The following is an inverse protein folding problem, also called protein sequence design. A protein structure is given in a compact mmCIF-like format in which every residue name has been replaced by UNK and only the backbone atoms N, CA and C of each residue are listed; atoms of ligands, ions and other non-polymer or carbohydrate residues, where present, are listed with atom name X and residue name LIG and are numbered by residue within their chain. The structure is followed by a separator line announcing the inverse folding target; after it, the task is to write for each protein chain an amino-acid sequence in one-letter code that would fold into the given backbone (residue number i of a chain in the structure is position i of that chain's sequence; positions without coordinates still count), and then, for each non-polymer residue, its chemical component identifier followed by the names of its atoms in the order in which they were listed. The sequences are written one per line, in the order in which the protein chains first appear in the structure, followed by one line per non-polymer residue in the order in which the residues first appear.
data_IF_877889949997
#
_entry.id   IF_877889949997
#
_cell.length_a   1.000
_cell.length_b   1.000
_cell.length_c   1.000
_cell.angle_alpha   90.00
_cell.angle_beta   90.00
_cell.angle_gamma   90.00
#
_symmetry.space_group_name_H-M   'P 1'
#
loop_
_entity.id
_entity.type
_entity.pdbx_description
1 polymer ?
#
# COMPACT_ATOMS: atom_id res chain seq x y z
N UNK A 1 2.67 -9.01 -17.52
CA UNK A 1 2.35 -8.51 -16.24
C UNK A 1 1.67 -10.07 -15.48
N UNK A 2 2.43 -10.93 -14.17
CA UNK A 2 2.65 -11.78 -14.36
C UNK A 2 1.51 -11.63 -12.58
N UNK A 3 0.87 -12.65 -12.41
CA UNK A 3 -0.57 -12.81 -11.21
C UNK A 3 -0.20 -14.08 -10.52
N UNK A 4 0.70 -14.24 -9.34
CA UNK A 4 0.70 -15.18 -8.51
C UNK A 4 -0.92 -15.10 -7.06
N UNK A 5 -1.25 -16.21 -7.36
CA UNK A 5 -2.02 -16.34 -6.17
C UNK A 5 -1.66 -17.68 -5.10
N UNK A 6 -1.95 -17.15 -3.75
CA UNK A 6 -1.08 -18.03 -2.92
C UNK A 6 -2.66 -18.56 -1.86
N UNK A 7 -2.53 -19.80 -2.05
CA UNK A 7 -3.85 -20.10 -1.15
C UNK A 7 -3.36 -20.49 0.55
N UNK A 8 -3.26 -19.36 1.14
CA UNK A 8 -2.77 -19.71 2.64
C UNK A 8 -3.21 -19.98 3.76
N UNK A 9 -3.26 -20.03 4.65
CA UNK A 9 -4.46 -20.36 5.94
C UNK A 9 -4.02 -19.34 6.83
N UNK A 10 -2.70 -18.94 6.80
CA UNK A 10 -2.01 -17.82 7.84
C UNK A 10 -1.02 -17.09 7.08
N UNK A 11 -1.21 -15.49 7.30
CA UNK A 11 -0.33 -14.01 6.70
C UNK A 11 0.54 -14.20 7.91
N UNK A 12 2.15 -13.89 8.05
CA UNK A 12 2.72 -13.67 8.84
C UNK A 12 3.46 -12.14 8.27
N UNK A 13 3.12 -11.60 9.12
CA UNK A 13 3.73 -10.05 8.54
C UNK A 13 4.92 -9.77 9.38
N UNK A 14 6.28 -9.89 9.13
CA UNK A 14 7.40 -9.31 9.77
C UNK A 14 8.07 -8.00 8.93
N UNK A 15 8.26 -7.04 10.40
CA UNK A 15 9.01 -5.59 10.02
C UNK A 15 10.81 -6.21 9.51
N UNK A 16 11.02 -5.83 8.40
CA UNK A 16 12.48 -6.33 8.17
C UNK A 16 13.44 -5.36 7.38
N UNK A 17 14.82 -5.11 7.72
CA UNK A 17 16.01 -3.85 7.66
C UNK A 17 15.44 -3.67 5.98
N UNK A 18 15.75 -2.31 5.86
CA UNK A 18 16.07 -1.76 4.53
C UNK A 18 16.89 -2.39 3.72
N UNK A 19 17.24 -2.68 2.58
CA UNK A 19 18.61 -3.30 2.17
C UNK A 19 18.80 -1.69 2.09
N UNK A 20 20.45 -2.53 1.71
CA UNK A 20 21.18 -0.95 2.01
C UNK A 20 21.21 -0.28 0.34
N UNK A 21 20.76 0.78 0.26
CA UNK A 21 20.50 1.87 -1.21
C UNK A 21 22.03 2.40 -1.39
N UNK A 22 22.95 2.55 -2.81
CA UNK A 22 23.98 2.45 -2.83
C UNK A 22 23.99 4.18 -3.05
N UNK A 23 25.16 4.75 -2.56
CA UNK A 23 25.14 6.72 -2.65
C UNK A 23 24.27 6.95 -3.80
N UNK A 24 25.02 6.26 -4.90
CA UNK A 24 24.31 7.01 -6.34
C UNK A 24 23.27 7.10 -6.76
N UNK A 25 22.66 5.74 -6.00
CA UNK A 25 21.07 5.85 -6.57
C UNK A 25 20.74 6.80 -5.34
N UNK A 26 20.65 6.53 -3.99
CA UNK A 26 20.35 7.86 -3.44
C UNK A 26 20.03 8.53 -3.81
N UNK A 27 21.32 9.15 -4.03
CA UNK A 27 21.62 10.70 -5.06
C UNK A 27 20.53 10.74 -6.30
N UNK A 28 20.83 9.78 -7.05
CA UNK A 28 19.87 10.03 -8.11
C UNK A 28 18.20 10.11 -7.69
N UNK A 29 18.02 9.13 -6.29
CA UNK A 29 16.47 9.11 -5.95
C UNK A 29 16.15 10.35 -6.15
N UNK A 30 17.45 11.16 -4.70
CA UNK A 30 16.56 12.51 -4.57
C UNK A 30 16.44 13.79 -5.50
N UNK A 31 17.59 13.77 -6.42
CA UNK A 31 17.64 14.10 -7.79
C UNK A 31 15.90 14.20 -8.39
N UNK A 32 15.46 13.38 -8.71
CA UNK A 32 14.02 12.81 -9.34
C UNK A 32 12.90 13.06 -8.06
N UNK A 33 13.33 13.04 -6.47
CA UNK A 33 12.00 13.74 -5.79
C UNK A 33 11.81 15.28 -5.75
N UNK A 34 13.02 15.94 -5.73
CA UNK A 34 13.18 17.17 -5.61
C UNK A 34 12.78 17.88 -6.48
N UNK A 35 12.96 17.07 -8.06
CA UNK A 35 12.43 17.12 -9.77
C UNK A 35 10.74 17.40 -9.37
N UNK A 36 10.37 16.08 -9.02
CA UNK A 36 8.62 15.55 -8.50
C UNK A 36 8.07 17.50 -7.41
N UNK A 37 8.79 17.44 -6.26
CA UNK A 37 8.57 18.21 -5.46
C UNK A 37 8.23 19.92 -6.16
N UNK A 38 9.12 20.09 -7.38
CA UNK A 38 9.04 21.21 -7.78
C UNK A 38 7.95 21.27 -8.41
N UNK A 39 7.83 20.25 -9.42
CA UNK A 39 6.72 20.45 -10.47
C UNK A 39 5.14 20.39 -9.38
N UNK A 40 5.22 19.18 -8.45
CA UNK A 40 4.03 19.83 -7.63
C UNK A 40 4.24 19.84 -5.80
N UNK A 41 4.58 20.65 -5.50
CA UNK A 41 4.18 21.33 -4.18
C UNK A 41 4.20 20.47 -2.86
N UNK A 42 2.65 19.99 -3.17
CA UNK A 42 2.20 19.22 -2.48
C UNK A 42 1.93 18.24 -2.30
N UNK A 43 3.68 17.64 -2.81
CA UNK A 43 4.19 15.92 -1.96
C UNK A 43 4.59 16.41 -1.51
N UNK A 44 4.03 15.27 -0.13
CA UNK A 44 5.04 15.55 0.84
C UNK A 44 5.47 13.79 1.03
N UNK A 45 7.05 14.00 1.89
CA UNK A 45 7.49 12.40 1.88
C UNK A 45 7.35 11.91 3.24
N UNK A 46 6.35 11.60 3.01
CA UNK A 46 5.57 10.59 4.11
C UNK A 46 6.48 9.20 4.60
N UNK A 47 6.18 8.79 5.95
CA UNK A 47 6.61 7.56 5.90
C UNK A 47 5.77 6.60 5.29
N UNK A 48 5.79 5.30 5.05
CA UNK A 48 5.15 3.76 4.23
C UNK A 48 5.90 2.98 4.39
N UNK A 49 5.41 1.69 3.90
CA UNK A 49 6.11 0.71 3.87
C UNK A 49 6.12 0.12 2.40
N UNK A 50 7.01 -0.97 2.25
CA UNK A 50 7.67 -1.63 0.87
C UNK A 50 7.62 -3.23 1.00
N UNK A 51 7.22 -3.43 0.44
CA UNK A 51 7.04 -5.18 0.70
C UNK A 51 9.11 -5.74 0.02
N UNK A 52 9.82 -6.34 1.51
CA UNK A 52 11.15 -7.03 1.37
C UNK A 52 11.06 -8.13 0.72
N UNK A 53 9.67 -9.19 0.69
CA UNK A 53 9.89 -10.26 0.18
C UNK A 53 8.77 -11.25 0.43
N UNK A 54 8.58 -12.35 -0.05
CA UNK A 54 7.76 -12.97 0.15
C UNK A 54 8.27 -14.60 0.30
N UNK A 55 8.30 -15.77 1.35
CA UNK A 55 8.72 -16.81 1.60
C UNK A 55 7.58 -17.88 2.41
N UNK A 56 7.23 -18.97 1.57
CA UNK A 56 6.68 -20.24 2.76
C UNK A 56 7.54 -20.64 3.61
N UNK A 57 6.75 -20.38 5.03
CA UNK A 57 7.16 -21.02 6.18
C UNK A 57 6.70 -22.30 6.38
N UNK A 58 5.69 -22.94 5.67
CA UNK A 58 5.21 -23.79 6.52
C UNK A 58 4.29 -24.07 5.08
N UNK A 59 3.87 -25.41 4.14
CA UNK A 59 2.91 -25.36 3.40
C UNK A 59 1.76 -24.58 3.27
N UNK A 60 1.12 -23.93 4.49
CA UNK A 60 0.15 -23.19 4.44
C UNK A 60 0.08 -21.79 5.12
N UNK A 61 0.96 -21.49 5.61
CA UNK A 61 1.81 -20.05 6.03
C UNK A 61 3.05 -19.30 5.38
N UNK A 62 2.20 -18.00 4.76
CA UNK A 62 3.16 -17.41 3.94
C UNK A 62 3.98 -15.93 4.84
N UNK A 63 5.08 -15.77 4.74
CA UNK A 63 5.48 -14.37 5.45
C UNK A 63 5.35 -13.49 4.42
N UNK A 64 5.84 -12.66 4.38
CA UNK A 64 5.70 -11.19 3.88
C UNK A 64 6.78 -10.77 4.75
N UNK A 65 8.20 -10.17 4.47
CA UNK A 65 8.42 -9.55 4.95
C UNK A 65 8.55 -8.15 4.48
N UNK A 66 8.41 -7.06 4.99
CA UNK A 66 7.85 -5.15 5.20
C UNK A 66 8.95 -4.91 5.41
N UNK A 67 9.48 -3.00 5.10
CA UNK A 67 10.41 -2.77 5.10
C UNK A 67 9.88 -0.98 5.53
N UNK A 68 10.26 -0.33 6.34
CA UNK A 68 10.21 1.02 6.36
C UNK A 68 10.84 1.78 5.84
N UNK A 69 10.05 2.46 4.78
CA UNK A 69 10.70 3.19 3.92
C UNK A 69 9.83 4.96 4.03
N UNK A 70 10.45 6.14 3.56
CA UNK A 70 9.53 7.30 2.70
C UNK A 70 9.32 7.27 1.29
N UNK A 71 7.96 7.97 1.53
CA UNK A 71 7.45 7.72 -0.06
C UNK A 71 8.24 8.30 -1.13
N UNK A 72 9.54 9.24 -1.34
CA UNK A 72 10.42 9.14 -2.15
C UNK A 72 11.30 7.97 -2.08
N UNK A 73 11.28 6.92 -1.30
CA UNK A 73 11.76 5.40 -2.71
C UNK A 73 11.36 5.31 -3.49
N UNK A 74 10.27 5.14 -3.97
CA UNK A 74 9.38 5.17 -4.98
C UNK A 74 9.75 5.74 -6.50
N UNK A 75 10.14 6.58 -5.97
CA UNK A 75 11.26 8.11 -6.87
C UNK A 75 12.22 7.32 -7.48
N UNK A 76 12.95 6.34 -6.74
CA UNK A 76 13.77 4.89 -7.28
C UNK A 76 13.53 4.12 -9.29
N UNK A 77 12.27 4.17 -8.84
CA UNK A 77 11.47 3.45 -10.29
C UNK A 77 11.97 4.38 -11.55
N UNK A 78 12.43 5.73 -11.64
CA UNK A 78 12.53 6.33 -12.34
C UNK A 78 13.96 6.40 -12.64
N UNK A 79 14.82 6.00 -12.18
CA UNK A 79 16.45 5.44 -11.52
C UNK A 79 17.07 4.78 -12.46
N UNK A 80 17.50 4.82 -13.75
CA UNK A 80 17.86 4.09 -14.33
C UNK A 80 18.80 2.48 -13.39
N UNK A 81 19.08 1.33 -13.84
CA UNK A 81 19.29 0.32 -13.07
C UNK A 81 19.51 0.50 -11.60
N UNK A 82 18.48 1.24 -11.01
CA UNK A 82 18.25 1.18 -9.14
C UNK A 82 17.09 -0.11 -9.13
N UNK A 83 17.41 -0.36 -8.35
CA UNK A 83 15.88 -1.69 -7.53
C UNK A 83 15.47 -0.80 -6.82
N UNK A 84 14.02 -0.63 -7.20
CA UNK A 84 13.20 -0.47 -6.30
C UNK A 84 12.24 -1.17 -5.98
N UNK A 85 12.07 -1.04 -4.02
CA UNK A 85 11.19 -2.14 -3.43
C UNK A 85 9.75 -2.09 -4.21
N UNK A 86 8.93 -3.56 -4.36
CA UNK A 86 7.68 -3.34 -4.66
C UNK A 86 7.01 -2.57 -3.66
N UNK A 87 5.59 -1.90 -4.04
CA UNK A 87 4.91 -1.29 -3.41
C UNK A 87 4.09 -1.69 -2.55
N UNK A 88 3.54 -1.78 -0.49
CA UNK A 88 2.63 -3.33 -0.42
C UNK A 88 1.02 -2.46 -0.32
N UNK A 89 0.30 -2.89 -0.65
CA UNK A 89 -1.03 -2.27 -0.56
C UNK A 89 -2.11 -3.61 -0.42
N UNK A 90 -2.94 -3.44 0.80
CA UNK A 90 -4.05 -4.14 0.70
C UNK A 90 -5.54 -4.07 -0.01
N UNK A 91 -5.86 -4.71 -0.66
CA UNK A 91 -6.74 -4.29 -1.37
C UNK A 91 -7.90 -5.64 -0.47
N UNK A 92 -9.30 -5.63 -0.97
CA UNK A 92 -10.13 -7.00 -0.41
C UNK A 92 -11.08 -6.91 -1.47
N UNK A 93 -11.40 -8.03 -2.36
CA UNK A 93 -12.76 -8.55 -3.16
C UNK A 93 -13.89 -8.18 -2.12
N UNK A 94 -14.67 -7.46 -2.55
CA UNK A 94 -15.75 -7.26 -2.03
C UNK A 94 -16.82 -7.52 -2.44
N UNK A 95 -17.71 -8.99 -2.14
CA UNK A 95 -18.84 -8.93 -3.11
C UNK A 95 -20.07 -8.29 -2.29
N UNK A 96 -20.40 -8.40 -3.81
CA UNK A 96 -22.35 -7.92 -3.34
C UNK A 96 -23.35 -9.05 -3.40
N UNK A 97 -24.76 -8.51 -2.56
CA UNK A 97 -25.80 -9.77 -2.43
C UNK A 97 -26.16 -10.54 -4.00
N UNK A 98 -25.71 -9.63 -5.21
CA UNK A 98 -26.00 -10.35 -6.30
C UNK A 98 -25.50 -10.94 -7.16
N UNK A 99 -24.34 -11.29 -6.52
CA UNK A 99 -22.59 -12.04 -6.97
C UNK A 99 -21.89 -11.31 -7.57
N UNK A 100 -22.25 -10.10 -8.03
CA UNK A 100 -20.75 -9.11 -8.45
C UNK A 100 -20.08 -8.58 -7.07
N UNK A 101 -19.05 -8.00 -7.62
CA UNK A 101 -17.41 -7.68 -7.17
C UNK A 101 -17.89 -6.01 -7.04
N UNK A 102 -17.47 -5.36 -6.28
CA UNK A 102 -17.25 -3.95 -5.96
C UNK A 102 -16.29 -3.44 -6.21
N UNK A 103 -15.95 -2.57 -8.12
CA UNK A 103 -14.64 -2.07 -8.40
C UNK A 103 -14.60 -0.70 -8.40
N UNK A 104 -13.71 0.01 -8.47
CA UNK A 104 -13.46 1.22 -8.11
C UNK A 104 -12.76 2.08 -9.75
N UNK A 105 -13.13 3.17 -10.44
CA UNK A 105 -12.15 3.69 -11.48
C UNK A 105 -11.00 4.50 -10.91
N UNK A 106 -10.01 4.48 -10.91
CA UNK A 106 -8.89 5.67 -10.57
C UNK A 106 -9.34 6.93 -11.49
N UNK A 107 -9.33 8.31 -10.59
CA UNK A 107 -9.53 9.43 -11.33
C UNK A 107 -8.06 9.37 -12.71
N UNK A 108 -8.69 10.31 -13.02
CA UNK A 108 -7.27 11.03 -14.38
C UNK A 108 -6.19 11.68 -13.38
N UNK A 109 -6.80 12.17 -12.04
CA UNK A 109 -5.50 12.86 -11.70
C UNK A 109 -4.45 12.35 -10.63
N UNK A 110 -4.40 10.69 -10.89
CA UNK A 110 -3.97 9.78 -9.98
C UNK A 110 -2.70 9.20 -10.56
N UNK A 111 -1.88 8.61 -9.64
CA UNK A 111 -0.90 8.08 -10.54
C UNK A 111 -0.99 6.52 -11.06
N UNK A 112 -2.29 6.25 -10.94
CA UNK A 112 -2.89 5.35 -12.06
C UNK A 112 -4.20 5.82 -12.85
N UNK A 113 -4.05 6.60 -13.73
CA UNK A 113 -5.45 7.50 -14.11
C UNK A 113 -6.43 6.03 -14.90
N UNK A 114 -7.66 5.84 -15.01
CA UNK A 114 -8.11 5.23 -15.46
C UNK A 114 -8.36 3.83 -15.06
N UNK A 115 -7.53 3.11 -14.26
CA UNK A 115 -7.33 2.12 -13.70
C UNK A 115 -8.50 1.14 -13.09
N UNK A 116 -8.76 0.46 -13.19
CA UNK A 116 -9.86 -0.64 -12.41
C UNK A 116 -9.22 -1.19 -11.20
N UNK A 117 -9.62 -0.77 -10.04
CA UNK A 117 -8.85 -1.54 -8.95
C UNK A 117 -9.63 -2.16 -7.77
N UNK A 118 -9.85 -2.65 -7.20
CA UNK A 118 -10.35 -3.07 -6.01
C UNK A 118 -10.33 -1.94 -4.76
N UNK A 119 -11.36 -2.01 -3.93
CA UNK A 119 -11.44 -0.93 -2.92
C UNK A 119 -9.86 -1.49 -1.96
N UNK A 120 -9.24 -0.58 -2.04
CA UNK A 120 -7.97 -0.71 -0.67
C UNK A 120 -7.05 0.72 -0.65
N UNK A 121 -6.29 0.33 -0.38
CA UNK A 121 -4.91 1.48 0.39
C UNK A 121 -3.66 1.08 0.66
N UNK A 122 -2.39 2.01 0.71
CA UNK A 122 -1.40 1.38 1.28
C UNK A 122 -1.35 1.38 2.52
N UNK A 123 -0.78 0.05 2.92
CA UNK A 123 -0.55 -0.49 4.24
C UNK A 123 -0.03 0.33 5.18
N UNK A 124 -0.44 0.74 6.29
CA UNK A 124 0.30 1.93 7.27
C UNK A 124 0.97 1.36 8.43
N UNK A 125 2.11 1.82 8.62
CA UNK A 125 3.11 1.53 9.87
C UNK A 125 2.25 1.14 11.32
N UNK A 126 2.47 0.33 11.99
CA UNK A 126 1.32 0.51 13.26
C UNK A 126 2.18 1.69 13.90
N UNK A 127 1.31 1.94 14.76
CA UNK A 127 1.57 3.46 15.74
C UNK A 127 3.37 2.55 16.56
N UNK A 128 3.95 3.36 16.78
CA UNK A 128 5.11 2.99 17.99
C UNK A 128 4.67 2.21 18.80
N UNK A 129 4.99 0.77 19.36
CA UNK A 129 4.55 0.10 20.38
C UNK A 129 3.82 -0.80 20.18
N UNK A 130 3.32 -0.53 18.82
CA UNK A 130 2.29 -1.92 18.56
C UNK A 130 2.92 -2.69 17.69
N UNK A 131 3.18 -4.20 17.89
CA UNK A 131 3.33 -5.35 16.79
C UNK A 131 1.28 -5.56 16.06
N UNK A 132 1.43 -5.88 14.72
CA UNK A 132 0.45 -6.23 13.96
C UNK A 132 0.65 -8.08 14.43
N UNK A 133 -0.48 -8.67 15.46
CA UNK A 133 -0.99 -9.50 15.51
C UNK A 133 -1.83 -9.50 14.71
N UNK A 134 -1.91 -11.15 13.67
CA UNK A 134 -3.08 -11.72 12.78
C UNK A 134 -4.42 -11.54 13.81
N UNK A 135 -4.68 -11.26 14.75
CA UNK A 135 -5.89 -11.32 15.80
C UNK A 135 -6.62 -10.15 15.66
N UNK A 136 -6.07 -8.67 14.78
CA UNK A 136 -6.81 -7.78 14.63
C UNK A 136 -7.44 -7.32 13.56
N UNK A 137 -7.67 -8.25 12.70
CA UNK A 137 -8.90 -8.47 11.52
C UNK A 137 -9.82 -8.68 12.10
N UNK A 138 -11.33 -7.53 12.64
CA UNK A 138 -12.42 -8.58 12.65
C UNK A 138 -12.59 -8.83 11.44
N UNK A 139 -12.73 -10.14 11.60
CA UNK A 139 -13.51 -11.14 10.58
C UNK A 139 -15.08 -10.95 11.89
N UNK A 140 -15.76 -9.67 11.64
CA UNK A 140 -17.04 -9.67 12.16
C UNK A 140 -18.30 -10.40 10.87
N UNK A 141 -18.83 -10.90 11.11
CA UNK A 141 -20.42 -11.69 10.63
C UNK A 141 -21.03 -10.62 9.83
N UNK A 142 -21.45 -10.99 8.80
CA UNK A 142 -23.01 -10.13 8.23
C UNK A 142 -23.76 -9.92 8.82
N UNK A 143 -23.24 -7.99 8.41
CA UNK A 143 -24.53 -7.29 9.55
C UNK A 143 -24.25 -5.82 8.71
N UNK A 144 -25.54 -5.69 7.99
CA UNK A 144 -26.21 -4.18 7.84
C UNK A 144 -25.32 -3.20 7.42
N UNK A 145 -24.62 -2.58 7.13
CA UNK A 145 -24.57 -1.11 6.96
C UNK A 145 -25.47 -0.38 6.20
N UNK A 146 -26.21 0.02 6.81
CA UNK A 146 -27.06 0.93 6.41
C UNK A 146 -27.20 2.20 7.65
N UNK A 147 -26.96 3.85 7.34
CA UNK A 147 -26.88 4.80 7.81
C UNK A 147 -25.60 5.12 9.08
N UNK A 148 -24.62 5.84 7.77
CA UNK A 148 -24.27 7.76 8.63
C UNK A 148 -23.36 8.39 7.75
N UNK A 149 -23.96 8.32 6.09
CA UNK A 149 -23.00 9.52 5.88
C UNK A 149 -23.98 10.82 6.07
N UNK A 150 -23.87 11.65 7.04
CA UNK A 150 -24.42 12.97 7.17
C UNK A 150 -23.64 13.61 6.48
N UNK A 151 -24.18 14.32 5.74
CA UNK A 151 -24.15 15.82 4.84
C UNK A 151 -23.47 17.24 5.87
N UNK A 152 -22.30 17.30 5.91
CA UNK A 152 -22.18 18.54 6.56
C UNK A 152 -21.56 19.47 5.35
N UNK A 153 -22.86 20.38 5.24
CA UNK A 153 -22.69 21.44 4.53
C UNK A 153 -21.90 22.59 5.22
N UNK A 154 -20.99 23.40 4.60
CA UNK A 154 -20.00 24.21 5.18
C UNK A 154 -20.92 26.15 6.10
N UNK A 155 -20.47 26.18 6.79
CA UNK A 155 -21.62 27.38 7.13
C UNK A 155 -20.99 28.52 6.04
N UNK A 156 -22.00 29.44 6.14
CA UNK A 156 -22.38 30.66 5.82
C UNK A 156 -22.09 32.04 6.19
N UNK A 157 -20.90 32.97 5.63
CA UNK A 157 -20.82 33.88 6.53
C UNK A 157 -21.86 34.74 6.58
#
# INVERSE_FOLDING_TARGET
MDVDLFEVERLLLAEAAEPPLPPRDAEARDRVWDMAVRANPSLFDGPVVACGGLEWTDPRVLRLSWVRVTYRHYALRRVPGATALPSLFVNVVQPTDDGRVLVARMSPTTAAPGRWQLPGGPWSLPRPGRCWTGRHWPARPRGNWSRSWGSARPPRT
#
